data_IF_394642887530
#
_entry.id   IF_394642887530
#
_cell.length_a   1.000
_cell.length_b   1.000
_cell.length_c   1.000
_cell.angle_alpha   90.00
_cell.angle_beta   90.00
_cell.angle_gamma   90.00
#
_symmetry.space_group_name_H-M   'P 1'
#
loop_
_entity.id
_entity.type
_entity.pdbx_description
1 polymer ?
#
# COMPACT_ATOMS: atom_id res chain seq x y z
N UNK A 1 5.74 -15.90 -24.30
CA UNK A 1 5.85 -15.20 -24.31
C UNK A 1 5.88 -14.70 -23.32
N UNK A 2 7.00 -14.51 -23.22
CA UNK A 2 6.69 -13.90 -22.39
C UNK A 2 5.74 -13.22 -21.93
N UNK A 3 4.88 -12.70 -21.28
CA UNK A 3 4.64 -11.69 -21.23
C UNK A 3 4.49 -11.11 -19.68
N UNK A 4 5.71 -10.96 -19.57
CA UNK A 4 7.05 -9.97 -18.97
C UNK A 4 6.66 -8.97 -18.99
N UNK A 5 5.60 -8.12 -17.98
CA UNK A 5 5.60 -7.18 -17.77
C UNK A 5 6.38 -6.71 -16.67
N UNK A 6 7.51 -5.66 -16.91
CA UNK A 6 8.15 -4.87 -15.77
C UNK A 6 7.44 -4.06 -14.43
N UNK A 7 6.67 -4.37 -13.90
CA UNK A 7 6.25 -3.72 -12.26
C UNK A 7 7.00 -2.22 -12.74
N UNK A 8 6.57 -1.52 -12.14
CA UNK A 8 7.23 -0.18 -12.26
C UNK A 8 6.65 0.75 -10.72
N UNK A 9 7.49 0.30 -10.33
CA UNK A 9 7.14 1.02 -8.68
C UNK A 9 7.34 2.52 -8.43
N UNK A 10 6.96 3.00 -6.98
CA UNK A 10 6.86 4.45 -7.36
C UNK A 10 7.84 5.66 -7.11
N UNK A 11 7.95 6.76 -7.69
CA UNK A 11 9.12 7.17 -7.98
C UNK A 11 9.79 7.45 -6.48
N UNK A 12 9.01 7.83 -5.74
CA UNK A 12 9.33 8.21 -4.31
C UNK A 12 8.49 7.36 -3.31
N UNK A 13 8.55 6.98 -2.04
CA UNK A 13 8.17 6.60 -1.36
C UNK A 13 7.40 7.73 -0.51
N UNK A 14 6.25 7.63 -0.66
CA UNK A 14 5.35 8.08 -0.48
C UNK A 14 4.99 8.03 1.40
N UNK A 15 4.35 9.54 1.69
CA UNK A 15 3.85 9.56 3.12
C UNK A 15 2.30 9.38 3.29
N UNK A 16 2.23 8.39 4.07
CA UNK A 16 0.62 8.59 4.77
C UNK A 16 0.25 8.58 6.28
N UNK A 17 -0.77 9.00 6.54
CA UNK A 17 -1.32 9.19 8.13
C UNK A 17 -2.17 8.54 7.86
N UNK A 18 -2.42 7.71 8.97
CA UNK A 18 -3.26 7.02 9.81
C UNK A 18 -4.10 6.95 11.09
N UNK A 19 -4.84 7.53 10.84
CA UNK A 19 -5.93 7.32 11.98
C UNK A 19 -6.30 6.30 13.03
N UNK A 20 -5.66 5.30 13.80
CA UNK A 20 -6.50 3.96 13.82
C UNK A 20 -7.58 4.62 14.78
N UNK A 21 -7.73 5.51 15.46
CA UNK A 21 -9.09 5.92 16.27
C UNK A 21 -10.10 6.24 15.73
N UNK A 22 -10.35 6.32 14.33
CA UNK A 22 -11.19 6.94 13.57
C UNK A 22 -11.73 6.12 12.18
N UNK A 23 -11.91 6.35 11.05
CA UNK A 23 -12.40 5.54 9.90
C UNK A 23 -11.34 4.91 9.16
N UNK A 24 -10.30 6.14 9.54
CA UNK A 24 -8.79 5.31 8.82
C UNK A 24 -8.61 4.02 9.17
N UNK A 25 -8.80 3.58 10.63
CA UNK A 25 -8.01 2.47 10.96
C UNK A 25 -8.90 1.35 10.32
N UNK A 26 -9.92 0.96 9.64
CA UNK A 26 -10.00 0.26 8.93
C UNK A 26 -9.12 -0.29 7.89
N UNK A 27 -9.05 -1.53 8.02
CA UNK A 27 -7.97 -2.09 6.91
C UNK A 27 -8.25 -1.60 5.20
N UNK A 28 -9.68 -1.33 4.74
CA UNK A 28 -9.94 -1.75 3.38
C UNK A 28 -9.65 0.06 3.42
N UNK A 29 -9.86 0.71 4.51
CA UNK A 29 -9.13 2.38 3.79
C UNK A 29 -7.95 2.80 3.88
N UNK A 30 -7.02 2.06 4.86
CA UNK A 30 -5.68 1.87 4.32
C UNK A 30 -5.11 1.54 3.50
N UNK A 31 -5.77 0.42 2.64
CA UNK A 31 -5.54 -0.76 1.47
C UNK A 31 -5.62 0.62 0.44
N UNK A 32 -6.50 1.46 0.27
CA UNK A 32 -7.24 2.57 -0.37
C UNK A 32 -5.86 3.45 -0.83
N UNK A 33 -5.79 4.40 0.82
CA UNK A 33 -4.95 5.61 0.57
C UNK A 33 -3.57 4.83 0.11
N UNK A 34 -3.18 3.55 1.06
CA UNK A 34 -1.96 3.59 0.38
C UNK A 34 -1.72 3.54 -0.93
N UNK A 35 -2.51 2.67 -1.98
CA UNK A 35 -2.56 2.56 -3.00
C UNK A 35 -2.17 3.66 -4.28
N UNK A 36 -3.39 4.74 -3.48
CA UNK A 36 -3.88 5.87 -3.64
C UNK A 36 -2.26 6.77 -3.84
N UNK A 37 -1.69 6.57 -3.01
CA UNK A 37 -0.50 7.30 -2.70
C UNK A 37 0.44 7.35 -3.80
N UNK A 38 0.63 5.38 -3.75
CA UNK A 38 1.61 4.99 -4.67
C UNK A 38 1.37 4.93 -6.04
N UNK A 39 0.32 4.94 -6.69
CA UNK A 39 -0.12 5.28 -8.04
C UNK A 39 -0.09 6.69 -8.29
N UNK A 40 -0.15 7.51 -7.10
CA UNK A 40 0.47 8.84 -7.30
C UNK A 40 2.04 9.47 -7.67
N UNK A 41 2.63 8.30 -7.23
CA UNK A 41 3.90 8.26 -7.52
C UNK A 41 4.51 7.96 -8.13
N UNK A 42 3.27 6.98 -9.01
CA UNK A 42 4.13 6.67 -10.47
C UNK A 42 4.05 4.75 -10.48
N UNK A 43 3.47 4.16 -9.50
CA UNK A 43 3.56 3.03 -9.30
C UNK A 43 2.60 2.22 -10.38
N UNK A 44 2.30 1.19 -11.01
CA UNK A 44 1.93 0.39 -11.98
C UNK A 44 0.53 -0.26 -11.27
N UNK A 45 -0.20 -0.39 -11.72
CA UNK A 45 -1.35 -1.49 -11.03
C UNK A 45 -0.56 -2.69 -10.67
N UNK A 46 0.47 -3.25 -11.74
CA UNK A 46 1.16 -3.98 -11.13
C UNK A 46 1.17 -4.61 -9.62
N UNK A 47 2.61 -3.15 -9.41
CA UNK A 47 2.74 -2.84 -7.71
C UNK A 47 1.86 -2.58 -7.15
N UNK A 48 0.77 -2.08 -7.28
CA UNK A 48 -0.38 -2.12 -6.30
C UNK A 48 -1.09 -3.76 -6.17
N UNK A 49 -1.58 -4.60 -6.80
CA UNK A 49 -1.64 -5.54 -6.76
C UNK A 49 -1.02 -6.69 -5.74
N UNK A 50 0.32 -6.26 -6.40
CA UNK A 50 1.63 -6.85 -5.29
C UNK A 50 1.55 -6.46 -3.33
N UNK A 51 1.20 -5.66 -3.73
CA UNK A 51 1.01 -4.51 -2.47
C UNK A 51 -0.40 -5.55 -1.71
N UNK A 52 -1.15 -5.06 -2.34
CA UNK A 52 -2.36 -5.58 -1.83
C UNK A 52 -2.65 -7.15 -1.63
N UNK A 53 -2.11 -8.09 -2.39
CA UNK A 53 -2.00 -9.23 -2.24
C UNK A 53 -0.89 -9.36 -0.79
N UNK A 54 -0.03 -8.85 -0.82
CA UNK A 54 0.71 -8.69 0.47
C UNK A 54 0.42 -8.56 1.56
N UNK A 55 -0.73 -7.12 1.89
CA UNK A 55 -1.27 -6.90 2.95
C UNK A 55 -2.41 -7.66 3.39
N UNK A 56 -3.08 -7.78 2.57
CA UNK A 56 -3.70 -8.98 2.83
C UNK A 56 -3.79 -10.65 3.06
N UNK A 57 -2.63 -10.73 2.87
CA UNK A 57 -2.15 -12.28 3.06
C UNK A 57 -2.47 -12.73 4.52
N UNK A 58 -2.31 -11.89 5.84
CA UNK A 58 -2.69 -12.14 6.95
C UNK A 58 -3.87 -11.44 7.86
N UNK A 59 -3.30 -11.07 8.98
CA UNK A 59 -4.29 -10.53 10.04
C UNK A 59 -3.88 -9.42 9.88
N UNK A 60 -4.56 -8.06 10.82
CA UNK A 60 -4.55 -6.78 10.69
C UNK A 60 -2.98 -6.06 11.01
N UNK A 61 -2.24 -6.51 11.81
CA UNK A 61 -0.70 -6.69 12.16
C UNK A 61 0.09 -6.52 11.15
N UNK A 62 -0.09 -7.34 10.16
CA UNK A 62 0.90 -8.14 8.63
C UNK A 62 -0.03 -6.87 8.26
N UNK A 63 -1.34 -6.39 7.62
CA UNK A 63 -1.44 -5.51 7.29
C UNK A 63 -0.37 -3.85 7.85
N UNK A 64 -0.23 -3.56 8.58
CA UNK A 64 0.35 -2.65 9.21
C UNK A 64 2.02 -2.77 8.49
N UNK A 65 2.42 -3.81 8.84
CA UNK A 65 3.90 -3.96 8.92
C UNK A 65 4.24 -4.23 7.15
N UNK A 66 3.26 -4.51 6.74
CA UNK A 66 3.35 -4.76 4.90
C UNK A 66 3.29 -3.37 4.48
N UNK A 67 2.05 -2.12 4.99
CA UNK A 67 2.00 -1.03 4.62
C UNK A 67 2.96 -0.19 4.91
N UNK A 68 3.64 -0.70 5.81
CA UNK A 68 5.07 0.29 6.25
C UNK A 68 6.38 0.29 5.26
N UNK A 69 6.25 -0.63 4.79
CA UNK A 69 7.20 -1.19 4.17
C UNK A 69 7.34 -0.64 2.92
N UNK A 70 5.47 -0.30 2.12
CA UNK A 70 5.42 0.10 0.94
C UNK A 70 5.82 1.86 0.82
N UNK A 71 4.82 2.32 2.23
CA UNK A 71 4.86 3.82 2.20
C UNK A 71 5.55 4.10 3.51
N UNK A 72 5.94 5.49 3.91
CA UNK A 72 6.26 5.44 5.34
C UNK A 72 5.24 6.12 5.58
N UNK A 73 4.91 5.20 6.89
CA UNK A 73 3.11 5.33 7.31
C UNK A 73 3.60 6.07 8.87
N UNK A 74 2.66 7.06 9.13
CA UNK A 74 2.14 7.44 10.04
C UNK A 74 1.53 7.28 11.26
N UNK A 75 1.35 6.68 12.33
CA UNK A 75 -0.15 5.71 13.12
C UNK A 75 -0.38 7.38 14.06
N UNK A 76 -1.25 7.87 13.70
CA UNK A 76 -1.55 8.61 14.99
C UNK A 76 -2.72 8.12 15.66
#
# INVERSE_FOLDING_TARGET
MSNRRFMKAPNEKPEIEIDLDGEDGNAFVIIGKTCKSLFNEGADEEYLNKYRDEAMSGDYENLLKITSQYVNLNLK
#
